data_IF_905068775622
#
_entry.id   IF_905068775622
#
_cell.length_a   1.000
_cell.length_b   1.000
_cell.length_c   1.000
_cell.angle_alpha   90.00
_cell.angle_beta   90.00
_cell.angle_gamma   90.00
#
_symmetry.space_group_name_H-M   'P 1'
#
loop_
_entity.id
_entity.type
_entity.pdbx_description
1 polymer ?
#
# COMPACT_ATOMS: atom_id res chain seq x y z
N UNK A 1 -2.42 12.87 -17.22
CA UNK A 1 -1.81 12.69 -15.29
C UNK A 1 -0.91 11.00 -15.81
N UNK A 2 0.65 11.23 -15.22
CA UNK A 2 0.93 10.12 -15.43
C UNK A 2 0.70 9.39 -13.95
N UNK A 3 0.00 8.57 -13.75
CA UNK A 3 -0.32 7.32 -12.92
C UNK A 3 1.07 6.92 -12.00
N UNK A 4 1.47 8.00 -11.10
CA UNK A 4 2.81 7.48 -10.84
C UNK A 4 2.75 5.93 -9.80
N UNK A 5 3.02 4.96 -10.43
CA UNK A 5 2.82 3.71 -9.70
C UNK A 5 4.05 2.99 -8.53
N UNK A 6 3.13 3.20 -7.31
CA UNK A 6 4.46 2.77 -6.19
C UNK A 6 4.49 1.00 -5.53
N UNK A 7 5.62 1.11 -5.47
CA UNK A 7 5.80 -0.72 -4.64
C UNK A 7 6.22 -0.63 -3.55
N UNK A 8 5.48 -1.22 -2.66
CA UNK A 8 6.18 -1.78 -1.34
C UNK A 8 7.32 -2.84 -0.99
N UNK A 9 7.89 -2.80 0.26
CA UNK A 9 8.83 -3.52 0.74
C UNK A 9 8.84 -5.04 -0.60
N UNK A 10 9.78 -5.36 -1.30
CA UNK A 10 9.98 -6.96 -2.03
C UNK A 10 10.61 -7.72 -0.98
N UNK A 11 11.40 -7.80 0.15
CA UNK A 11 11.91 -8.26 0.65
C UNK A 11 11.29 -9.29 1.69
N UNK A 12 10.49 -8.73 1.77
CA UNK A 12 9.96 -9.60 3.33
C UNK A 12 8.36 -10.62 2.06
N UNK A 13 8.75 -10.90 0.83
CA UNK A 13 7.38 -11.48 0.41
C UNK A 13 6.00 -10.70 0.20
N UNK A 14 6.36 -9.63 0.22
CA UNK A 14 5.15 -8.31 -0.21
C UNK A 14 5.25 -7.99 -0.96
N UNK A 15 4.67 -7.88 -2.24
CA UNK A 15 4.94 -7.07 -3.34
C UNK A 15 3.44 -6.29 -3.80
N UNK A 16 3.02 -5.57 -2.91
CA UNK A 16 2.37 -4.23 -2.92
C UNK A 16 2.69 -3.38 -3.81
N UNK A 17 1.15 -3.17 -4.86
CA UNK A 17 1.56 -2.13 -5.70
C UNK A 17 0.43 -1.04 -5.43
N UNK A 18 0.85 0.57 -5.84
CA UNK A 18 -0.29 1.63 -5.71
C UNK A 18 -0.12 2.61 -6.16
N UNK A 19 -0.82 4.11 -5.94
CA UNK A 19 -0.86 4.86 -6.45
C UNK A 19 -1.14 6.13 -5.52
N UNK A 20 -0.62 7.09 -4.96
CA UNK A 20 -1.35 7.94 -4.44
C UNK A 20 -2.86 8.63 -5.10
N UNK A 21 -3.50 9.19 -4.70
CA UNK A 21 -4.70 10.20 -4.83
C UNK A 21 -5.12 11.26 -4.15
N UNK A 22 -5.72 11.79 -4.25
CA UNK A 22 -6.15 13.39 -3.56
C UNK A 22 -6.95 12.62 -2.61
N UNK A 23 -7.80 11.60 -2.66
CA UNK A 23 -8.57 11.09 -1.54
C UNK A 23 -8.05 10.10 -0.47
N UNK A 24 -6.60 9.92 -1.15
CA UNK A 24 -6.09 8.57 -0.26
C UNK A 24 -5.02 8.01 -1.15
N UNK A 25 -5.18 6.56 -0.66
CA UNK A 25 -3.70 5.72 -1.38
C UNK A 25 -4.67 4.22 -2.09
N UNK A 26 -4.50 4.10 -3.69
CA UNK A 26 -5.41 3.11 -4.14
C UNK A 26 -4.13 1.55 -4.26
N UNK A 27 -4.36 0.66 -3.62
CA UNK A 27 -3.55 -0.09 -3.38
C UNK A 27 -4.34 -1.16 -4.99
N UNK A 28 -3.70 -1.46 -6.00
CA UNK A 28 -3.56 -2.20 -7.15
C UNK A 28 -4.29 -3.57 -7.01
N UNK A 29 -5.07 -4.16 -8.08
CA UNK A 29 -5.59 -5.47 -8.01
C UNK A 29 -3.88 -6.37 -8.28
N UNK A 30 -3.97 -7.78 -8.30
CA UNK A 30 -2.67 -8.36 -8.18
C UNK A 30 -1.73 -8.14 -7.20
N UNK A 31 -1.88 -6.76 -6.05
CA UNK A 31 -1.27 -6.39 -5.20
C UNK A 31 -0.78 -7.91 -4.15
N UNK A 32 0.17 -8.24 -3.80
CA UNK A 32 0.58 -9.06 -2.07
C UNK A 32 0.44 -8.58 -1.15
N UNK A 33 0.07 -9.16 -0.26
CA UNK A 33 0.14 -9.26 1.27
C UNK A 33 0.55 -10.22 2.17
N UNK A 34 1.65 -10.26 3.14
CA UNK A 34 1.90 -11.54 4.35
C UNK A 34 0.50 -11.48 4.98
N UNK A 35 0.10 -12.74 4.91
CA UNK A 35 -0.65 -12.96 6.36
C UNK A 35 -0.59 -13.35 7.12
N UNK A 36 0.81 -13.45 7.88
CA UNK A 36 1.70 -12.97 9.35
C UNK A 36 1.29 -11.15 9.51
N UNK A 37 0.99 -11.18 10.60
CA UNK A 37 0.65 -10.11 11.32
C UNK A 37 2.04 -9.99 12.54
N UNK A 38 2.87 -8.53 12.34
CA UNK A 38 4.37 -8.51 13.29
C UNK A 38 3.93 -8.44 14.75
N UNK A 39 4.23 -8.43 15.29
CA UNK A 39 4.13 -7.86 16.82
C UNK A 39 3.49 -6.59 16.98
N UNK A 40 4.60 -5.78 15.99
CA UNK A 40 4.18 -4.11 16.20
C UNK A 40 2.78 -3.53 14.78
N UNK A 41 1.81 -4.62 14.62
CA UNK A 41 0.95 -4.02 14.15
C UNK A 41 0.15 -3.66 14.63
N UNK A 42 -0.79 -2.52 14.26
CA UNK A 42 -2.01 -2.01 15.35
C UNK A 42 -2.72 -2.84 15.04
N UNK A 43 -3.70 -3.46 16.02
CA UNK A 43 -5.07 -3.43 16.09
C UNK A 43 -5.84 -3.50 15.04
N UNK A 44 -5.84 -2.50 14.48
CA UNK A 44 -6.91 -1.94 12.82
C UNK A 44 -6.08 -2.51 12.14
N UNK A 45 -5.20 -2.88 11.67
CA UNK A 45 -4.32 -3.91 9.97
C UNK A 45 -5.79 -5.12 10.79
N UNK A 46 -5.39 -5.57 11.59
CA UNK A 46 -6.48 -6.96 11.45
C UNK A 46 -7.92 -6.98 11.58
N UNK A 47 -8.33 -5.48 11.99
CA UNK A 47 -9.62 -5.65 11.78
C UNK A 47 -9.93 -5.18 10.42
N UNK A 48 -9.11 -4.33 9.86
CA UNK A 48 -9.02 -3.99 8.33
C UNK A 48 -9.04 -5.22 7.38
N UNK A 49 -7.80 -5.79 7.62
CA UNK A 49 -7.96 -7.27 6.98
C UNK A 49 -9.14 -8.48 6.77
N UNK A 50 -9.92 -8.44 7.59
CA UNK A 50 -11.34 -8.88 8.00
C UNK A 50 -11.95 -8.68 7.25
N UNK A 51 -12.62 -7.07 7.45
CA UNK A 51 -13.18 -6.62 6.49
C UNK A 51 -12.76 -6.59 5.16
N UNK A 52 -11.46 -6.61 4.56
CA UNK A 52 -11.27 -6.85 3.23
C UNK A 52 -11.14 -8.40 2.69
N UNK A 53 -11.50 -9.42 3.65
CA UNK A 53 -11.26 -10.26 3.29
C UNK A 53 -12.93 -10.83 3.29
N UNK A 54 -13.73 -10.57 4.21
CA UNK A 54 -14.89 -10.52 4.03
C UNK A 54 -16.04 -9.95 2.74
N UNK A 55 -15.27 -8.79 2.42
CA UNK A 55 -15.77 -7.97 1.30
C UNK A 55 -14.95 -8.59 -0.11
N UNK A 56 -14.46 -9.87 0.16
CA UNK A 56 -13.47 -10.68 -1.50
C UNK A 56 -12.49 -9.11 -1.92
N UNK A 57 -12.38 -8.59 -1.36
CA UNK A 57 -10.97 -7.16 -2.10
C UNK A 57 -9.95 -8.47 -1.84
N UNK A 58 -9.72 -8.97 -0.69
CA UNK A 58 -8.39 -9.99 -0.72
C UNK A 58 -8.93 -11.21 -0.68
N UNK A 59 -7.82 -12.46 -1.19
CA UNK A 59 -7.93 -13.54 -0.80
C UNK A 59 -6.79 -14.25 -0.59
N UNK A 60 -6.54 -15.29 0.38
CA UNK A 60 -5.57 -16.06 0.83
C UNK A 60 -5.15 -17.10 -0.68
N UNK A 61 -3.80 -16.84 -0.97
CA UNK A 61 -3.92 -17.73 -2.61
C UNK A 61 -2.08 -17.99 -1.66
N UNK A 62 -1.67 -18.97 -1.91
CA UNK A 62 -0.32 -19.61 -2.02
C UNK A 62 -0.02 -19.41 -0.79
N UNK A 63 0.01 -18.70 0.49
CA UNK A 63 0.42 -18.52 2.13
C UNK A 63 0.42 -16.86 1.67
N UNK A 64 -0.09 -16.14 0.79
CA UNK A 64 -0.08 -14.52 0.72
C UNK A 64 -1.60 -13.90 0.51
N UNK A 65 -2.21 -13.09 1.09
CA UNK A 65 -3.04 -11.89 0.76
C UNK A 65 -2.84 -11.56 -0.63
N UNK A 66 -4.02 -11.55 -1.50
CA UNK A 66 -4.05 -11.35 -3.05
C UNK A 66 -5.16 -10.22 -2.67
N UNK A 67 -4.76 -8.98 -3.61
CA UNK A 67 -5.91 -8.22 -3.92
C UNK A 67 -6.55 -8.74 -5.46
N UNK A 68 -7.52 -8.87 -4.99
CA UNK A 68 -8.77 -9.42 -6.24
C UNK A 68 -9.06 -8.12 -6.81
N UNK A 69 -9.60 -6.78 -6.43
CA UNK A 69 -9.58 -6.06 -7.08
C UNK A 69 -8.79 -4.31 -6.35
N UNK A 70 -8.62 -3.39 -7.28
CA UNK A 70 -8.40 -1.68 -6.70
C UNK A 70 -9.28 -1.66 -5.51
N UNK A 71 -8.48 -1.19 -4.21
CA UNK A 71 -8.54 -0.35 -2.98
C UNK A 71 -8.44 0.56 -2.73
N UNK A 72 -9.23 1.56 -2.55
CA UNK A 72 -8.90 2.92 -1.76
C UNK A 72 -8.81 2.72 -0.06
N UNK A 73 -7.69 3.15 -0.29
CA UNK A 73 -6.75 3.45 1.41
C UNK A 73 -6.99 4.57 1.88
N UNK A 74 -7.75 4.98 3.07
CA UNK A 74 -8.07 6.69 3.64
C UNK A 74 -6.25 7.32 3.86
N UNK A 75 -5.21 6.92 3.46
CA UNK A 75 -4.01 7.33 3.74
C UNK A 75 -3.03 6.10 3.24
N UNK A 76 -1.98 6.41 2.83
CA UNK A 76 -1.02 5.73 2.18
C UNK A 76 -0.07 4.98 3.21
N UNK A 77 -0.04 5.14 4.50
CA UNK A 77 0.41 4.58 5.91
C UNK A 77 -0.76 3.52 6.18
N UNK A 78 -2.23 3.90 6.33
CA UNK A 78 -3.33 2.77 5.94
C UNK A 78 -2.76 1.34 4.97
N UNK A 79 -2.84 1.99 3.91
CA UNK A 79 -2.13 0.83 2.54
C UNK A 79 -1.21 0.05 3.31
N UNK A 80 0.33 1.20 3.17
CA UNK A 80 0.95 0.20 4.09
C UNK A 80 1.33 -0.65 4.93
N UNK A 81 0.60 -0.41 6.25
CA UNK A 81 0.30 -1.08 7.08
C UNK A 81 -0.57 -2.85 6.65
N UNK A 82 -1.37 -2.57 6.07
CA UNK A 82 -2.41 -3.60 5.67
C UNK A 82 -1.27 -4.52 5.11
N UNK A 83 -0.49 -4.11 4.18
CA UNK A 83 0.26 -4.46 2.87
C UNK A 83 0.94 -5.31 3.49
N UNK A 84 2.10 -4.88 4.43
CA UNK A 84 2.91 -4.63 5.02
C UNK A 84 2.75 -6.09 6.59
N UNK A 85 1.34 -6.03 7.22
CA UNK A 85 0.70 -6.76 8.18
C UNK A 85 1.78 -5.64 9.46
N UNK A 86 1.83 -4.61 9.26
CA UNK A 86 2.88 -4.07 10.37
C UNK A 86 2.68 -2.70 10.45
N UNK A 87 3.40 -2.09 11.32
CA UNK A 87 3.24 -0.40 12.07
C UNK A 87 4.36 -0.23 10.90
N UNK A 88 3.64 0.87 9.87
CA UNK A 88 4.70 0.75 8.85
C UNK A 88 4.09 2.66 9.09
N UNK A 89 4.87 2.96 7.82
CA UNK A 89 5.03 4.63 7.29
C UNK A 89 4.84 5.15 6.04
N UNK A 90 3.50 5.25 5.49
CA UNK A 90 3.24 4.78 3.83
C UNK A 90 4.12 5.55 3.22
N UNK A 91 4.62 7.15 4.13
CA UNK A 91 5.51 7.89 3.42
C UNK A 91 6.73 7.39 2.75
N UNK A 92 7.65 6.88 3.44
CA UNK A 92 9.10 5.91 3.02
C UNK A 92 8.63 4.58 2.58
N UNK A 93 7.62 3.83 2.78
CA UNK A 93 7.79 2.43 2.46
C UNK A 93 7.16 2.25 0.97
N UNK A 94 6.23 3.46 0.32
CA UNK A 94 5.75 3.53 -0.69
C UNK A 94 7.45 3.89 -1.60
N UNK A 95 7.98 3.08 -2.76
CA UNK A 95 8.62 4.18 -3.57
C UNK A 95 8.64 3.48 -5.08
N UNK A 96 8.99 4.84 -5.56
CA UNK A 96 8.66 4.89 -7.27
C UNK A 96 9.78 3.63 -7.81
N UNK A 97 9.42 3.68 -9.28
CA UNK A 97 10.19 2.54 -9.91
C UNK A 97 12.02 3.24 -9.39
N UNK A 98 12.19 4.40 -9.33
CA UNK A 98 13.72 5.07 -9.56
C UNK A 98 14.30 4.50 -7.84
N UNK A 99 13.52 4.13 -6.57
CA UNK A 99 13.36 4.32 -5.74
C UNK A 99 13.13 5.25 -4.79
N UNK A 100 12.51 6.55 -5.05
CA UNK A 100 12.44 7.46 -4.25
C UNK A 100 11.47 7.09 -3.51
N UNK A 101 11.27 7.53 -2.32
CA UNK A 101 9.96 7.40 -1.64
C UNK A 101 8.49 8.52 -1.84
N UNK A 102 7.91 8.13 -1.61
CA UNK A 102 6.37 8.76 -1.83
C UNK A 102 6.52 10.07 -1.13
N UNK A 103 7.42 10.32 0.06
CA UNK A 103 7.45 11.84 0.52
C UNK A 103 8.23 12.74 -0.47
N UNK A 104 9.47 12.00 -1.30
CA UNK A 104 10.10 12.71 -2.43
C UNK A 104 9.45 13.07 -3.60
N UNK A 105 8.77 12.29 -3.82
CA UNK A 105 7.94 12.29 -5.15
C UNK A 105 6.80 13.34 -5.00
N UNK A 106 6.39 13.28 -3.72
CA UNK A 106 4.99 14.64 -3.40
C UNK A 106 5.50 15.95 -3.27
N UNK A 107 6.96 15.80 -2.82
CA UNK A 107 7.52 17.44 -2.43
C UNK A 107 7.74 17.80 -3.79
N UNK A 108 8.15 16.94 -4.74
CA UNK A 108 8.89 17.18 -5.91
C UNK A 108 7.33 18.14 -6.87
N UNK A 109 6.29 17.15 -6.99
CA UNK A 109 5.58 17.27 -7.61
C UNK A 109 4.50 18.65 -7.37
N UNK A 110 4.99 19.13 -6.15
CA UNK A 110 4.56 20.63 -5.76
C UNK A 110 5.07 22.08 -6.04
N UNK A 111 6.20 22.00 -6.74
CA UNK A 111 7.21 22.49 -7.75
C UNK A 111 7.11 22.43 -9.12
N UNK A 112 6.18 22.06 -9.83
CA UNK A 112 5.88 21.67 -11.51
C UNK A 112 4.38 22.57 -11.83
N UNK A 113 3.85 23.60 -10.95
CA UNK A 113 2.57 24.40 -10.73
C UNK A 113 2.74 25.95 -10.69
N UNK A 114 4.09 26.69 -11.41
CA UNK A 114 3.96 27.97 -11.69
C UNK A 114 4.93 28.54 -12.22
N UNK A 115 4.51 28.74 -13.85
CA UNK A 115 4.67 29.08 -14.73
C UNK A 115 3.76 30.23 -15.49
#
# INVERSE_FOLDING_TARGET
MIAKLFRCCRVCGCDGSGELVEDGFVVREGSKSRIELTPSAPDSVKSNRQRLLDSGVIEERDGVYVYLQDYLFPSPSAAAQVVLGASANGWTEWKDKSGATLSEVHRDAADEGND
#
